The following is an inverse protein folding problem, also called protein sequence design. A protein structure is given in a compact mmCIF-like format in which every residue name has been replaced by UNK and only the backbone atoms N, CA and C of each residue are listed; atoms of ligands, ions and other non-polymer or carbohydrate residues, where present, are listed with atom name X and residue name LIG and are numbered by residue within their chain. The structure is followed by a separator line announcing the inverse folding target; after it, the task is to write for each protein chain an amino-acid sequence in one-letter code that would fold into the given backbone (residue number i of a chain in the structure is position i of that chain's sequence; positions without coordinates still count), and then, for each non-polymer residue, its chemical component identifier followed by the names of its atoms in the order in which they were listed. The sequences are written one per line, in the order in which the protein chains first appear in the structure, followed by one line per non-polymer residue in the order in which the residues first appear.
data_IF_069537228619
#
_entry.id   IF_069537228619
#
_cell.length_a   1.000
_cell.length_b   1.000
_cell.length_c   1.000
_cell.angle_alpha   90.00
_cell.angle_beta   90.00
_cell.angle_gamma   90.00
#
_symmetry.space_group_name_H-M   'P 1'
#
loop_
_entity.id
_entity.type
_entity.pdbx_description
1 polymer ?
#
# COMPACT_ATOMS: atom_id res chain seq x y z
N UNK A 1 -5.16 -16.93 -18.63
CA UNK A 1 -4.42 -17.54 -18.52
C UNK A 1 -3.06 -17.24 -18.34
N UNK A 2 -2.08 -17.78 -19.12
CA UNK A 2 -1.08 -17.26 -18.84
C UNK A 2 -0.33 -16.20 -18.05
N UNK A 3 -0.70 -15.16 -18.72
CA UNK A 3 -0.71 -13.72 -18.89
C UNK A 3 -0.53 -13.33 -17.07
N UNK A 4 -1.34 -14.04 -16.50
CA UNK A 4 -1.53 -14.30 -15.10
C UNK A 4 -0.51 -14.40 -14.41
N UNK A 5 -0.13 -15.20 -14.44
CA UNK A 5 1.29 -15.85 -13.50
C UNK A 5 2.46 -14.95 -13.86
N UNK A 6 2.46 -14.15 -15.15
CA UNK A 6 3.58 -13.46 -15.20
C UNK A 6 3.58 -11.93 -14.77
N UNK A 7 1.94 -11.85 -14.51
CA UNK A 7 1.30 -9.98 -13.29
C UNK A 7 2.15 -10.21 -12.05
N UNK A 8 2.52 -11.28 -11.92
CA UNK A 8 3.01 -11.03 -10.33
C UNK A 8 4.39 -10.90 -10.11
N UNK A 9 4.96 -9.51 -9.95
CA UNK A 9 6.34 -9.66 -9.95
C UNK A 9 6.90 -9.36 -8.06
N UNK A 10 5.79 -9.25 -7.23
CA UNK A 10 6.33 -8.80 -5.66
C UNK A 10 5.55 -9.68 -5.11
N UNK A 11 5.86 -10.32 -4.01
CA UNK A 11 5.05 -11.28 -3.17
C UNK A 11 4.11 -10.44 -2.19
N UNK A 12 5.16 -9.72 -1.51
CA UNK A 12 4.55 -8.78 -0.61
C UNK A 12 5.38 -7.56 -0.65
N UNK A 13 4.47 -6.26 0.37
CA UNK A 13 5.02 -5.38 -0.17
C UNK A 13 5.44 -4.56 1.38
N UNK A 14 6.17 -4.31 1.71
CA UNK A 14 6.56 -3.79 3.35
C UNK A 14 6.12 -1.95 3.38
N UNK A 15 6.01 -1.88 4.15
CA UNK A 15 5.20 -0.55 5.05
C UNK A 15 5.66 0.26 5.86
N UNK A 16 6.52 1.36 5.76
CA UNK A 16 6.95 1.54 6.61
C UNK A 16 6.15 3.57 7.00
N UNK A 17 6.26 3.85 7.95
CA UNK A 17 5.49 5.53 8.19
C UNK A 17 5.60 5.77 9.38
N UNK A 18 5.59 7.61 9.12
CA UNK A 18 5.79 8.15 10.36
C UNK A 18 4.80 8.70 10.85
N UNK A 19 3.33 7.56 10.67
CA UNK A 19 2.00 8.26 10.94
C UNK A 19 1.55 7.16 12.36
N UNK A 20 0.71 7.68 12.68
CA UNK A 20 -0.23 6.98 14.14
C UNK A 20 -0.61 5.58 13.52
N UNK A 21 -0.43 4.60 13.40
CA UNK A 21 -0.89 3.11 13.50
C UNK A 21 -1.12 2.26 13.86
N UNK A 22 -1.93 3.00 15.00
CA UNK A 22 -1.85 1.60 16.26
C UNK A 22 -3.49 1.21 16.65
N UNK A 23 -3.88 0.73 17.43
CA UNK A 23 -4.76 -0.14 18.75
C UNK A 23 -4.38 1.02 19.86
N UNK A 24 -4.79 1.99 20.04
CA UNK A 24 -4.53 2.64 21.57
C UNK A 24 -5.08 1.91 22.58
N UNK A 25 -4.19 1.93 23.44
CA UNK A 25 -4.10 1.07 25.10
C UNK A 25 -5.38 1.93 25.97
N UNK A 26 -6.24 3.05 25.14
CA UNK A 26 -7.43 3.18 26.10
C UNK A 26 -8.83 2.55 24.89
N UNK A 27 -8.34 2.17 23.83
CA UNK A 27 -9.80 1.39 23.17
C UNK A 27 -9.47 -0.40 23.52
N UNK A 28 -8.37 -1.10 23.54
CA UNK A 28 -7.82 -2.14 23.86
C UNK A 28 -6.95 -2.05 25.17
N UNK A 29 -7.35 -2.47 26.18
CA UNK A 29 -6.85 -2.39 27.09
C UNK A 29 -5.61 -3.59 27.32
N UNK A 30 -5.93 -4.16 26.89
CA UNK A 30 -5.00 -5.67 27.19
C UNK A 30 -3.72 -5.74 26.44
N UNK A 31 -2.63 -5.57 26.95
CA UNK A 31 -1.56 -5.35 26.08
C UNK A 31 -1.73 -7.20 25.57
N UNK A 32 -1.67 -8.14 25.86
CA UNK A 32 -1.83 -9.51 24.92
C UNK A 32 -2.79 -9.38 24.37
N UNK A 33 -3.69 -8.70 24.00
CA UNK A 33 -5.03 -8.85 23.58
C UNK A 33 -4.10 -8.11 21.88
N UNK A 34 -4.13 -6.96 22.22
CA UNK A 34 -3.56 -5.92 21.42
C UNK A 34 -2.37 -6.70 20.62
N UNK A 35 -1.64 -7.30 20.94
CA UNK A 35 -0.39 -8.48 20.29
C UNK A 35 -1.50 -9.10 19.31
N UNK A 36 -2.31 -10.16 19.93
CA UNK A 36 -2.99 -11.46 18.98
C UNK A 36 -3.65 -10.56 18.28
N UNK A 37 -4.06 -8.82 18.43
CA UNK A 37 -4.90 -8.71 17.39
C UNK A 37 -4.31 -8.06 15.87
N UNK A 38 -3.10 -7.48 16.60
CA UNK A 38 -2.14 -6.83 15.63
C UNK A 38 -1.23 -8.21 14.63
N UNK A 39 -1.01 -9.25 15.20
CA UNK A 39 -1.13 -10.89 14.44
C UNK A 39 -2.32 -11.31 13.64
N UNK A 40 -3.13 -10.97 14.04
CA UNK A 40 -4.27 -11.39 12.93
C UNK A 40 -4.36 -10.36 12.17
N UNK A 41 -4.59 -9.09 11.99
CA UNK A 41 -4.36 -8.09 11.22
C UNK A 41 -3.00 -8.05 10.07
N UNK A 42 -2.30 -8.44 10.63
CA UNK A 42 -0.67 -8.97 9.74
C UNK A 42 -0.94 -10.15 8.69
N UNK A 43 -1.98 -10.75 8.86
CA UNK A 43 -2.32 -12.26 8.11
C UNK A 43 -3.24 -11.91 7.12
N UNK A 44 -4.19 -10.73 7.11
CA UNK A 44 -5.25 -10.72 6.68
C UNK A 44 -5.02 -9.62 5.29
N UNK A 45 -5.74 -10.20 4.31
CA UNK A 45 -5.12 -9.77 2.56
C UNK A 45 -6.59 -9.26 2.33
N UNK A 46 -7.60 -9.67 1.64
CA UNK A 46 -8.77 -9.13 1.22
C UNK A 46 -9.65 -8.17 1.81
N UNK A 47 -10.30 -7.41 1.36
CA UNK A 47 -11.00 -6.11 2.08
C UNK A 47 -12.16 -6.98 2.65
N UNK A 48 -12.63 -8.03 2.25
CA UNK A 48 -14.03 -8.22 3.22
C UNK A 48 -13.59 -9.31 4.69
N UNK A 49 -11.98 -9.64 4.75
CA UNK A 49 -11.89 -10.19 5.91
C UNK A 49 -11.27 -8.72 6.72
N UNK A 50 -11.00 -7.95 6.34
CA UNK A 50 -11.11 -6.50 6.87
C UNK A 50 -11.79 -5.71 7.43
N UNK A 51 -13.34 -6.12 6.36
CA UNK A 51 -14.63 -5.43 7.34
C UNK A 51 -14.67 -6.57 8.18
N UNK A 52 -14.84 -8.10 8.54
CA UNK A 52 -15.16 -8.57 9.28
C UNK A 52 -14.40 -8.34 10.85
N UNK A 53 -13.08 -8.04 10.69
CA UNK A 53 -12.21 -7.58 11.76
C UNK A 53 -12.71 -6.37 12.22
N UNK A 54 -12.86 -5.18 11.01
CA UNK A 54 -13.69 -3.89 11.66
C UNK A 54 -14.48 -3.80 12.67
N UNK A 55 -15.48 -5.31 12.08
CA UNK A 55 -17.01 -5.07 12.70
C UNK A 55 -16.45 -6.21 14.42
N UNK A 56 -16.02 -6.97 14.92
CA UNK A 56 -15.35 -7.68 15.57
C UNK A 56 -14.97 -6.11 16.90
N UNK A 57 -14.38 -5.60 15.85
CA UNK A 57 -13.20 -4.94 16.92
C UNK A 57 -14.62 -3.56 17.86
N UNK A 58 -15.70 -3.19 16.30
CA UNK A 58 -16.00 -2.74 17.17
C UNK A 58 -17.63 -3.21 17.92
N UNK A 59 -18.18 -4.22 17.83
CA UNK A 59 -18.72 -4.66 18.85
C UNK A 59 -18.09 -5.51 20.15
N UNK A 60 -16.92 -5.22 20.18
CA UNK A 60 -16.03 -5.68 21.23
C UNK A 60 -15.81 -4.40 22.24
N UNK A 61 -15.28 -3.63 21.63
CA UNK A 61 -14.32 -2.39 21.86
C UNK A 61 -15.45 -1.01 21.36
N UNK A 62 -16.32 -0.92 20.73
CA UNK A 62 -16.37 0.43 20.45
C UNK A 62 -16.55 0.55 19.25
N UNK A 63 -16.96 2.03 18.67
CA UNK A 63 -16.34 2.73 17.61
C UNK A 63 -15.13 3.15 17.21
N UNK A 64 -14.56 2.82 15.90
CA UNK A 64 -13.18 1.97 15.92
C UNK A 64 -12.11 3.35 16.25
N UNK A 65 -11.38 3.67 16.32
CA UNK A 65 -10.74 5.19 16.45
C UNK A 65 -9.98 5.22 15.31
N UNK A 66 -10.14 6.66 14.69
CA UNK A 66 -9.07 7.26 13.43
C UNK A 66 -7.81 6.06 13.24
N UNK A 67 -7.18 6.27 14.19
CA UNK A 67 -5.64 6.09 14.00
C UNK A 67 -5.85 4.32 13.96
N UNK A 68 -6.71 3.72 14.21
CA UNK A 68 -7.22 2.09 14.38
C UNK A 68 -7.74 1.82 12.60
N UNK A 69 -8.44 2.66 11.89
CA UNK A 69 -9.32 2.99 11.07
C UNK A 69 -8.04 3.18 9.49
N UNK A 70 -6.68 3.96 10.11
CA UNK A 70 -5.87 3.96 9.17
C UNK A 70 -5.04 2.68 8.87
N UNK A 71 -5.12 1.88 10.48
CA UNK A 71 -3.88 0.77 10.51
C UNK A 71 -4.59 -0.03 9.76
N UNK A 72 -6.23 -0.46 9.59
CA UNK A 72 -6.68 -1.41 8.93
C UNK A 72 -6.59 -0.81 6.97
N UNK A 73 -6.22 -0.03 6.96
CA UNK A 73 -6.30 0.29 5.34
C UNK A 73 -4.75 -0.02 4.77
N UNK A 74 -3.57 -0.54 6.20
CA UNK A 74 -2.75 -0.42 5.52
C UNK A 74 -2.97 -2.15 4.40
N UNK A 75 -3.72 -2.73 4.88
CA UNK A 75 -4.10 -4.40 4.16
C UNK A 75 -4.47 -3.94 2.97
N UNK A 76 -5.34 -2.82 2.47
CA UNK A 76 -5.64 -2.60 1.07
C UNK A 76 -4.21 -1.90 0.14
N UNK A 77 -3.58 -1.01 1.02
CA UNK A 77 -2.45 -0.45 0.90
C UNK A 77 -1.56 -1.47 -0.03
N UNK A 78 -0.67 -2.55 1.08
CA UNK A 78 -0.07 -3.57 0.91
C UNK A 78 -0.19 -4.47 -0.40
N UNK A 79 -1.93 -4.77 -0.54
CA UNK A 79 -1.89 -5.48 -1.44
C UNK A 79 -2.64 -5.27 -2.87
N UNK A 80 -2.73 -3.61 -2.97
CA UNK A 80 -2.37 -2.61 -4.16
C UNK A 80 -1.38 -2.38 -4.32
N UNK A 81 -0.42 -2.30 -4.07
CA UNK A 81 1.16 -2.59 -4.31
C UNK A 81 2.05 -3.42 -4.56
N UNK A 82 1.23 -4.29 -4.09
CA UNK A 82 2.31 -5.75 -4.74
C UNK A 82 1.37 -5.60 -6.25
N UNK A 83 0.24 -5.62 -6.69
CA UNK A 83 -0.37 -5.79 -7.92
C UNK A 83 0.26 -4.67 -9.15
N UNK A 84 0.66 -3.36 -7.90
CA UNK A 84 1.62 -2.92 -9.50
C UNK A 84 2.79 -3.04 -9.25
N UNK A 85 3.37 -4.12 -8.80
CA UNK A 85 5.10 -4.47 -8.48
C UNK A 85 5.91 -3.61 -7.61
N UNK A 86 5.02 -3.07 -6.61
CA UNK A 86 6.06 -2.33 -5.50
C UNK A 86 6.32 -3.01 -4.42
N UNK A 87 7.78 -2.87 -4.24
CA UNK A 87 8.04 -4.34 -2.70
C UNK A 87 8.17 -3.04 -1.96
N UNK A 88 8.08 -1.88 -1.61
CA UNK A 88 8.07 -1.45 -0.35
C UNK A 88 7.52 -0.33 -0.65
N UNK A 89 6.55 0.93 0.71
CA UNK A 89 5.99 1.67 0.88
C UNK A 89 6.48 2.30 1.88
N UNK A 90 6.95 3.56 1.84
CA UNK A 90 7.06 4.68 2.73
C UNK A 90 6.31 6.14 2.77
N UNK A 91 5.32 6.63 3.67
CA UNK A 91 4.79 6.92 4.19
C UNK A 91 5.03 8.13 4.67
N UNK A 92 6.17 9.38 4.85
CA UNK A 92 7.02 10.11 5.30
C UNK A 92 7.21 11.20 5.41
N UNK A 93 7.09 12.34 6.07
CA UNK A 93 6.34 13.95 5.83
C UNK A 93 5.85 14.21 4.30
N UNK A 94 4.37 13.72 4.85
CA UNK A 94 3.43 14.09 3.64
C UNK A 94 3.73 13.41 2.51
N UNK A 95 4.65 12.55 2.37
CA UNK A 95 4.66 12.02 1.10
C UNK A 95 4.78 10.36 1.11
N UNK A 96 4.74 10.10 -0.50
CA UNK A 96 4.74 8.67 -0.43
C UNK A 96 5.80 8.18 -1.14
N UNK A 97 6.54 7.29 -1.28
CA UNK A 97 7.97 7.05 -1.85
C UNK A 97 7.29 5.41 -2.11
N UNK A 98 7.43 5.00 -3.17
CA UNK A 98 7.24 3.28 -3.35
C UNK A 98 8.32 3.09 -4.49
N UNK A 99 8.83 1.62 -4.45
CA UNK A 99 9.68 1.25 -4.60
C UNK A 99 9.53 -0.25 -5.29
N UNK A 100 9.86 0.19 -7.06
CA UNK A 100 9.67 -1.34 -7.45
C UNK A 100 10.86 -2.58 -7.67
N UNK A 101 10.38 -3.67 -8.04
CA UNK A 101 11.04 -4.52 -8.29
C UNK A 101 12.52 -3.94 -8.78
N UNK A 102 13.47 -5.32 -7.52
CA UNK A 102 14.48 -4.66 -7.20
C UNK A 102 15.73 -4.75 -8.79
N UNK A 103 14.97 -5.73 -9.55
CA UNK A 103 16.02 -6.25 -10.75
C UNK A 103 15.85 -4.69 -11.98
N UNK A 104 16.57 -4.18 -12.70
CA UNK A 104 16.16 -3.18 -13.58
C UNK A 104 16.21 -3.90 -15.05
N UNK A 105 16.31 -5.50 -14.95
CA UNK A 105 16.15 -5.61 -15.93
C UNK A 105 15.18 -6.72 -15.88
N UNK A 106 14.17 -7.09 -15.18
CA UNK A 106 13.19 -7.77 -14.84
C UNK A 106 12.04 -7.23 -15.85
N UNK A 107 11.60 -8.68 -16.43
CA UNK A 107 10.46 -8.11 -17.33
C UNK A 107 9.34 -7.21 -16.74
N UNK A 108 9.26 -6.66 -15.08
CA UNK A 108 8.28 -5.99 -14.72
C UNK A 108 8.30 -4.51 -15.41
N UNK A 109 9.19 -3.94 -16.08
CA UNK A 109 9.64 -2.99 -16.42
C UNK A 109 8.66 -2.60 -17.83
N UNK A 110 8.53 -3.84 -18.32
CA UNK A 110 7.85 -3.97 -19.88
C UNK A 110 6.04 -4.24 -19.54
N UNK A 111 5.79 -4.57 -18.13
CA UNK A 111 4.31 -5.16 -17.97
C UNK A 111 3.76 -4.00 -17.98
N UNK A 112 2.14 -4.37 -18.02
CA UNK A 112 1.33 -3.45 -17.94
C UNK A 112 1.24 -2.83 -16.44
N UNK A 113 1.43 -3.70 -15.50
CA UNK A 113 1.77 -2.95 -14.40
C UNK A 113 2.71 -1.19 -14.24
N UNK A 114 3.57 -1.51 -14.61
CA UNK A 114 4.63 -0.59 -14.98
C UNK A 114 4.15 0.57 -15.45
N UNK A 115 3.37 0.13 -16.68
CA UNK A 115 2.75 0.92 -17.56
C UNK A 115 1.87 1.87 -17.40
N UNK A 116 0.75 1.29 -15.91
CA UNK A 116 0.23 2.11 -15.25
C UNK A 116 0.71 3.43 -14.32
N UNK A 117 1.71 2.73 -13.85
CA UNK A 117 2.79 3.63 -12.92
C UNK A 117 3.16 5.12 -13.82
N UNK A 118 3.86 4.67 -14.89
CA UNK A 118 3.94 5.45 -15.88
C UNK A 118 3.46 6.68 -16.24
N UNK A 119 1.89 6.01 -16.92
CA UNK A 119 1.01 6.73 -17.48
C UNK A 119 0.18 7.67 -15.97
N UNK A 120 0.12 7.20 -15.24
CA UNK A 120 0.00 7.91 -13.88
C UNK A 120 1.25 9.09 -13.78
N UNK A 121 2.27 8.51 -13.66
CA UNK A 121 2.88 9.83 -13.33
C UNK A 121 3.16 11.02 -14.36
N UNK A 122 3.22 10.79 -15.61
CA UNK A 122 2.62 11.42 -16.99
C UNK A 122 1.80 12.26 -16.94
N UNK A 123 0.26 11.56 -16.27
CA UNK A 123 -0.87 12.95 -16.15
C UNK A 123 -0.84 13.65 -14.62
N UNK A 124 0.35 13.30 -14.26
CA UNK A 124 0.67 14.21 -12.83
C UNK A 124 2.13 14.69 -12.43
N UNK A 125 2.45 14.91 -13.84
CA UNK A 125 4.58 15.49 -13.29
C UNK A 125 4.50 16.28 -12.28
N UNK A 126 3.66 17.26 -11.79
CA UNK A 126 3.86 17.76 -10.63
C UNK A 126 4.10 17.17 -9.32
N UNK A 127 3.30 16.62 -9.02
CA UNK A 127 3.56 15.56 -7.52
C UNK A 127 4.09 14.19 -7.99
N UNK A 128 4.49 13.76 -8.92
CA UNK A 128 4.69 12.27 -9.20
C UNK A 128 6.20 12.54 -9.92
N UNK A 129 7.22 11.98 -8.84
CA UNK A 129 8.40 12.21 -9.03
C UNK A 129 9.69 10.82 -9.00
N UNK A 130 9.60 10.27 -10.52
CA UNK A 130 10.51 8.86 -10.81
C UNK A 130 12.02 9.14 -10.73
N UNK A 131 12.37 8.18 -9.80
CA UNK A 131 14.22 7.94 -9.30
C UNK A 131 14.77 7.20 -10.20
N UNK A 132 15.94 7.03 -10.29
CA UNK A 132 16.43 5.88 -10.17
C UNK A 132 18.12 6.05 -9.57
N UNK A 133 18.27 5.25 -8.64
CA UNK A 133 19.64 5.23 -7.36
C UNK A 133 19.96 3.83 -6.82
N UNK A 134 21.12 3.59 -7.65
CA UNK A 134 21.64 2.02 -7.27
C UNK A 134 21.16 1.43 -7.85
N UNK A 135 20.56 1.55 -9.20
CA UNK A 135 19.92 0.61 -9.89
C UNK A 135 18.35 -0.17 -9.26
N UNK A 136 18.03 1.21 -8.69
CA UNK A 136 16.68 1.11 -7.38
C UNK A 136 15.52 1.72 -8.47
N UNK A 137 14.36 1.73 -8.59
CA UNK A 137 13.93 2.44 -9.13
C UNK A 137 12.50 3.19 -8.08
N UNK A 138 12.18 4.28 -7.87
CA UNK A 138 10.80 4.54 -6.81
C UNK A 138 10.62 5.90 -7.20
N UNK A 139 9.10 5.99 -7.38
CA UNK A 139 8.56 6.93 -7.44
C UNK A 139 7.74 7.75 -6.37
N UNK A 140 8.03 8.97 -5.84
CA UNK A 140 7.84 9.79 -4.83
C UNK A 140 6.62 10.70 -5.20
N UNK A 141 5.25 10.37 -4.50
CA UNK A 141 4.42 11.14 -4.66
C UNK A 141 4.19 12.19 -3.64
N UNK A 142 3.81 13.29 -3.86
CA UNK A 142 3.72 14.55 -3.07
C UNK A 142 2.43 14.63 -2.74
N UNK A 143 1.97 15.29 -1.40
CA UNK A 143 0.86 15.99 -0.84
C UNK A 143 -0.23 14.21 -0.12
N UNK A 144 0.36 13.29 0.33
CA UNK A 144 0.49 12.01 1.04
C UNK A 144 0.43 11.70 2.25
N UNK A 145 -0.80 12.52 2.76
CA UNK A 145 -0.49 12.76 4.65
C UNK A 145 -0.98 11.28 5.23
N UNK A 146 -1.75 10.76 4.68
CA UNK A 146 -2.50 9.42 5.33
C UNK A 146 -3.00 7.86 4.80
N UNK A 147 -2.64 7.58 5.17
CA UNK A 147 -3.10 5.86 4.38
C UNK A 147 -4.23 5.79 3.63
N UNK A 148 -5.67 6.82 4.10
CA UNK A 148 -6.31 6.77 3.28
C UNK A 148 -6.05 7.39 1.83
N UNK A 149 -5.41 8.22 1.66
CA UNK A 149 -5.12 9.02 0.81
C UNK A 149 -3.69 8.36 -0.07
N UNK A 150 -2.64 7.61 0.36
CA UNK A 150 -2.33 6.74 0.05
C UNK A 150 -2.91 5.69 -1.10
N UNK A 151 -4.04 5.01 -0.69
CA UNK A 151 -5.05 3.94 -1.04
C UNK A 151 -5.35 4.56 -1.69
N UNK A 152 -5.82 5.60 -2.10
CA UNK A 152 -6.65 6.32 -2.94
C UNK A 152 -5.57 6.55 -4.46
N UNK A 153 -4.54 6.89 -4.42
CA UNK A 153 -3.69 7.03 -4.91
C UNK A 153 -3.38 5.63 -5.50
N UNK A 154 -2.99 4.63 -5.22
CA UNK A 154 -2.62 3.50 -5.81
C UNK A 154 -3.76 2.85 -6.52
N UNK A 155 -5.01 3.21 -6.44
CA UNK A 155 -6.16 2.85 -6.88
C UNK A 155 -6.55 3.38 -8.17
N UNK A 156 -5.84 4.99 -7.99
CA UNK A 156 -5.89 5.59 -9.33
C UNK A 156 -5.07 4.92 -10.27
N UNK A 157 -3.98 4.93 -9.74
CA UNK A 157 -2.87 4.01 -10.53
C UNK A 157 -3.57 2.83 -11.15
N UNK A 158 -4.07 2.16 -10.69
CA UNK A 158 -4.91 0.87 -11.15
C UNK A 158 -5.42 1.14 -12.21
N UNK A 159 -6.61 1.94 -12.21
CA UNK A 159 -7.74 2.61 -12.70
C UNK A 159 -6.93 3.09 -14.14
N UNK A 160 -5.43 3.32 -13.79
CA UNK A 160 -5.39 4.10 -15.16
C UNK A 160 -4.89 3.35 -16.38
N UNK A 161 -5.60 3.61 -17.20
CA UNK A 161 -4.68 2.77 -19.02
C UNK A 161 -3.04 2.47 -18.62
N UNK A 162 -2.85 1.67 -19.33
CA UNK A 162 -0.97 1.59 -19.15
C UNK A 162 -0.47 1.87 -20.07
N UNK A 163 0.80 3.17 -20.44
CA UNK A 163 1.41 3.23 -21.51
C UNK A 163 2.04 2.34 -22.00
N UNK A 164 1.79 2.48 -23.20
CA UNK A 164 2.35 1.65 -24.78
C UNK A 164 2.87 2.36 -25.31
N UNK A 165 3.95 1.23 -25.28
CA UNK A 165 5.30 1.47 -26.25
C UNK A 165 4.95 1.51 -27.74
#
# INVERSE_FOLDING_TARGET
AAAISGDRFVDECQVESDLELLLPADYVTGSSERMLLYRELDGLTLDTEVEAFRSRLEDRFGPVPPETEELLRIVSLRRLAVRLGVEKVFLKGGRMSMFFVSNPDSPYYRSQAFGKVIAYMMNYTRRCDLREQNNKRSMQVKDVRTVEEAVCVLQEIVATPAEEE
#
